data_IF_909938438710
#
_entry.id   IF_909938438710
#
_cell.length_a   1.000
_cell.length_b   1.000
_cell.length_c   1.000
_cell.angle_alpha   90.00
_cell.angle_beta   90.00
_cell.angle_gamma   90.00
#
_symmetry.space_group_name_H-M   'P 1'
#
loop_
_entity.id
_entity.type
_entity.pdbx_description
1 polymer ?
#
# COMPACT_ATOMS: atom_id res chain seq x y z
N UNK A 1 41.06 4.97 4.51
CA UNK A 1 39.99 3.86 3.75
C UNK A 1 38.63 4.39 4.41
N UNK A 2 38.11 3.96 3.52
CA UNK A 2 36.33 4.13 3.81
C UNK A 2 35.98 3.25 4.63
N UNK A 3 35.11 3.79 5.34
CA UNK A 3 34.25 3.49 6.72
C UNK A 3 33.39 2.47 6.13
N UNK A 4 32.61 1.44 5.67
CA UNK A 4 31.44 0.52 4.55
C UNK A 4 30.60 0.94 5.69
N UNK A 5 29.90 1.83 6.07
CA UNK A 5 28.48 1.26 6.91
C UNK A 5 28.04 0.18 6.77
N UNK A 6 27.69 -0.73 7.81
CA UNK A 6 27.00 -1.92 7.75
C UNK A 6 25.48 -1.38 7.64
N UNK A 7 24.73 -1.93 6.37
CA UNK A 7 23.35 -1.98 6.19
C UNK A 7 22.63 -3.38 6.57
N UNK A 8 21.78 -2.72 7.47
CA UNK A 8 21.01 -3.84 8.48
C UNK A 8 19.33 -4.06 7.88
N UNK A 9 18.67 -4.85 7.48
CA UNK A 9 17.10 -4.86 7.85
C UNK A 9 16.48 -5.06 9.55
N UNK A 10 16.19 -3.95 9.59
CA UNK A 10 16.23 -4.01 11.20
C UNK A 10 14.17 -4.11 11.32
N UNK A 11 13.30 -4.37 10.35
CA UNK A 11 12.33 -4.27 10.19
C UNK A 11 11.32 -4.63 8.64
N UNK A 12 10.74 -5.72 8.72
CA UNK A 12 9.86 -5.99 7.46
C UNK A 12 8.10 -5.92 8.20
N UNK A 13 7.70 -5.70 6.57
CA UNK A 13 6.03 -5.47 6.54
C UNK A 13 5.81 -6.43 5.42
N UNK A 14 4.57 -7.41 5.32
CA UNK A 14 4.27 -8.01 4.04
C UNK A 14 2.58 -7.96 3.79
N UNK A 15 2.06 -7.72 2.94
CA UNK A 15 0.57 -7.87 2.33
C UNK A 15 0.90 -8.89 1.02
N UNK A 16 -0.06 -9.62 1.30
CA UNK A 16 -0.08 -10.86 0.02
C UNK A 16 -1.62 -11.44 -0.27
N UNK A 17 -1.90 -12.02 -0.84
CA UNK A 17 -3.72 -12.92 -1.13
C UNK A 17 -3.28 -14.04 0.06
N UNK A 18 -1.94 -14.90 0.32
CA UNK A 18 -2.13 -15.82 1.06
C UNK A 18 -1.80 -15.29 2.79
N UNK A 19 -1.18 -14.15 3.13
CA UNK A 19 -1.15 -13.56 4.57
C UNK A 19 -0.78 -12.58 4.71
N UNK A 20 -0.87 -11.94 5.66
CA UNK A 20 -0.97 -10.30 6.02
C UNK A 20 0.50 -10.49 7.54
N UNK A 21 1.37 -9.82 7.14
CA UNK A 21 2.71 -10.22 8.27
C UNK A 21 3.17 -11.24 8.08
N UNK A 22 4.55 -10.95 8.56
CA UNK A 22 5.72 -11.80 8.37
C UNK A 22 5.13 -13.66 8.60
N UNK A 23 4.63 -13.48 9.95
CA UNK A 23 4.14 -15.07 10.43
C UNK A 23 3.16 -15.72 9.44
N UNK A 24 2.16 -14.86 9.35
CA UNK A 24 0.95 -15.72 8.42
C UNK A 24 1.52 -15.63 7.06
N UNK A 25 2.27 -14.86 6.41
CA UNK A 25 2.81 -15.43 4.92
C UNK A 25 3.97 -16.10 4.97
N UNK A 26 4.60 -16.56 6.36
CA UNK A 26 5.71 -17.77 6.12
C UNK A 26 5.06 -18.81 6.39
N UNK A 27 3.87 -18.77 7.45
CA UNK A 27 3.38 -20.03 7.35
C UNK A 27 2.42 -20.55 6.74
N UNK A 28 1.49 -19.53 5.61
CA UNK A 28 1.42 -20.18 4.35
C UNK A 28 2.39 -20.43 3.22
N UNK A 29 3.28 -19.98 2.81
CA UNK A 29 4.34 -19.93 2.21
C UNK A 29 4.95 -21.53 2.36
N UNK A 30 5.27 -21.97 3.58
CA UNK A 30 5.95 -23.22 3.94
C UNK A 30 4.55 -24.39 3.92
N UNK A 31 3.18 -24.37 3.90
CA UNK A 31 2.35 -24.93 3.93
C UNK A 31 1.83 -25.57 2.67
N UNK A 32 2.41 -24.65 1.60
CA UNK A 32 2.07 -24.59 0.42
C UNK A 32 0.79 -24.16 -0.26
N UNK A 33 0.23 -23.14 0.67
CA UNK A 33 -1.00 -22.60 0.56
C UNK A 33 -0.93 -21.80 -0.62
N UNK A 34 -2.42 -21.72 -1.44
CA UNK A 34 -2.44 -20.85 -2.74
C UNK A 34 -3.59 -20.29 -2.49
N UNK A 35 -3.74 -18.91 -3.23
CA UNK A 35 -4.95 -18.40 -3.49
C UNK A 35 -4.86 -17.90 -4.59
N UNK A 36 -5.37 -18.28 -5.37
CA UNK A 36 -5.77 -17.91 -6.84
C UNK A 36 -7.48 -18.62 -7.52
N UNK A 37 -7.82 -17.43 -7.37
CA UNK A 37 -9.24 -17.56 -8.26
C UNK A 37 -9.36 -16.49 -9.01
N UNK A 38 -10.81 -16.71 -9.39
CA UNK A 38 -11.30 -15.59 -10.61
C UNK A 38 -11.33 -14.26 -9.96
N UNK A 39 -10.75 -13.51 -10.41
CA UNK A 39 -11.10 -11.85 -9.50
C UNK A 39 -12.36 -11.39 -9.96
N UNK A 40 -12.84 -11.47 -8.64
CA UNK A 40 -13.67 -10.15 -8.45
C UNK A 40 -13.99 -9.26 -8.02
N UNK A 41 -12.94 -8.67 -7.78
CA UNK A 41 -12.71 -7.28 -7.26
C UNK A 41 -13.32 -5.96 -8.27
N UNK A 42 -13.93 -4.92 -8.23
CA UNK A 42 -14.30 -4.28 -9.24
C UNK A 42 -13.10 -3.50 -10.01
N UNK A 43 -13.20 -2.81 -11.35
CA UNK A 43 -12.35 -2.02 -12.15
C UNK A 43 -11.93 -3.10 -13.43
N UNK A 44 -12.80 -4.13 -13.35
CA UNK A 44 -12.66 -5.34 -14.50
C UNK A 44 -13.81 -5.43 -15.43
N UNK A 45 -15.25 -4.71 -15.11
CA UNK A 45 -15.95 -4.80 -15.74
C UNK A 45 -16.21 -4.68 -17.37
N UNK A 46 -17.00 -6.09 -17.90
CA UNK A 46 -16.43 -6.02 -19.23
C UNK A 46 -15.55 -7.03 -20.01
N UNK A 47 -14.71 -7.16 -18.78
CA UNK A 47 -13.46 -8.07 -19.45
C UNK A 47 -13.93 -9.56 -19.23
N UNK A 48 -13.45 -10.31 -19.76
CA UNK A 48 -13.65 -12.17 -19.57
C UNK A 48 -12.89 -12.46 -18.50
N UNK A 49 -13.71 -12.93 -17.75
CA UNK A 49 -13.10 -13.93 -16.40
C UNK A 49 -11.75 -14.13 -16.48
N UNK A 50 -11.05 -13.95 -15.45
CA UNK A 50 -9.26 -13.91 -15.43
C UNK A 50 -8.53 -14.53 -13.89
N UNK A 51 -8.22 -15.33 -14.04
CA UNK A 51 -7.44 -15.79 -12.72
C UNK A 51 -6.18 -14.87 -12.29
N UNK A 52 -6.44 -15.10 -10.70
CA UNK A 52 -5.26 -14.46 -10.46
C UNK A 52 -5.59 -14.52 -8.34
N UNK A 53 -4.38 -13.66 -7.77
CA UNK A 53 -4.63 -13.63 -6.37
C UNK A 53 -5.15 -12.30 -5.70
N UNK A 54 -6.30 -12.39 -5.45
CA UNK A 54 -6.58 -11.45 -4.77
C UNK A 54 -6.13 -11.25 -3.24
N UNK A 55 -5.31 -10.22 -2.94
CA UNK A 55 -5.90 -9.31 -1.43
C UNK A 55 -6.67 -8.99 -0.51
N UNK A 56 -6.96 -10.30 0.33
CA UNK A 56 -8.18 -9.69 1.04
C UNK A 56 -8.79 -8.29 1.30
N UNK A 57 -9.87 -8.18 1.71
CA UNK A 57 -10.35 -6.95 1.76
C UNK A 57 -9.55 -6.53 3.63
N UNK A 58 -8.70 -5.33 3.72
CA UNK A 58 -8.39 -4.99 5.09
C UNK A 58 -8.78 -3.62 5.31
N UNK A 59 -8.97 -3.46 7.01
CA UNK A 59 -9.20 -2.39 6.91
C UNK A 59 -8.01 -1.52 7.78
N UNK A 60 -7.30 -1.28 6.96
CA UNK A 60 -6.18 0.14 7.20
C UNK A 60 -6.42 1.15 8.06
N UNK A 61 -7.51 1.92 8.08
CA UNK A 61 -8.40 2.67 9.24
C UNK A 61 -8.00 2.42 10.39
N UNK A 62 -8.21 0.91 10.93
CA UNK A 62 -7.90 1.12 12.27
C UNK A 62 -6.70 0.87 12.76
N UNK A 63 -5.58 0.82 11.72
CA UNK A 63 -4.47 1.36 12.20
C UNK A 63 -3.99 2.25 12.24
N UNK A 64 -3.99 3.23 11.58
CA UNK A 64 -3.98 4.83 11.32
C UNK A 64 -5.04 5.79 11.86
N UNK A 65 -5.74 5.50 12.87
CA UNK A 65 -6.99 6.56 13.07
C UNK A 65 -6.65 8.01 12.76
N UNK A 66 -5.70 8.57 13.02
CA UNK A 66 -5.15 10.30 12.62
C UNK A 66 -5.66 10.29 11.67
N UNK A 67 -4.71 9.36 10.87
CA UNK A 67 -4.93 9.19 9.20
C UNK A 67 -6.15 9.52 8.66
N UNK A 68 -7.45 8.05 9.17
CA UNK A 68 -8.18 7.62 8.74
C UNK A 68 -8.93 8.87 7.01
N UNK A 69 -8.82 10.57 7.85
CA UNK A 69 -9.57 11.16 6.19
C UNK A 69 -8.51 11.25 5.41
N UNK A 70 -7.44 11.20 4.76
CA UNK A 70 -6.37 10.67 4.27
C UNK A 70 -6.47 9.14 3.48
N UNK A 71 -6.81 8.25 4.41
CA UNK A 71 -6.38 6.57 3.99
C UNK A 71 -7.99 6.29 3.43
N UNK A 72 -8.57 7.00 4.01
CA UNK A 72 -10.50 7.03 3.17
C UNK A 72 -10.31 7.12 1.54
N UNK A 73 -9.36 8.09 0.80
CA UNK A 73 -9.43 8.18 -0.35
C UNK A 73 -8.00 8.23 -0.73
N UNK A 74 -7.42 7.25 -0.10
CA UNK A 74 -6.12 6.85 -0.85
C UNK A 74 -6.53 5.67 -1.73
N UNK A 75 -6.06 5.34 -2.47
CA UNK A 75 -5.78 4.02 -3.60
C UNK A 75 -5.55 2.71 -3.07
N UNK A 76 -6.08 1.91 -3.62
CA UNK A 76 -6.22 0.54 -2.85
C UNK A 76 -4.61 -0.08 -2.12
N UNK A 77 -3.86 0.29 -3.64
CA UNK A 77 -2.23 0.41 -3.65
C UNK A 77 -1.44 0.90 -2.25
N UNK A 78 -2.30 2.25 -1.97
CA UNK A 78 -1.31 3.04 -1.15
C UNK A 78 -1.75 2.49 0.35
N UNK A 79 -3.21 2.23 0.55
CA UNK A 79 -3.56 1.37 1.90
C UNK A 79 -2.76 0.34 1.68
N UNK A 80 -2.63 -0.53 1.07
CA UNK A 80 -1.69 -1.81 1.05
C UNK A 80 -0.25 -1.38 1.60
N UNK A 81 0.55 -0.33 0.85
CA UNK A 81 1.75 0.05 1.17
C UNK A 81 1.61 0.46 2.30
N UNK A 82 0.47 1.06 2.79
CA UNK A 82 0.62 1.95 4.27
C UNK A 82 0.52 0.89 5.44
N UNK A 83 -0.28 0.04 4.98
CA UNK A 83 0.02 -1.39 5.92
C UNK A 83 1.19 -2.34 5.99
N UNK A 84 1.78 -2.30 4.94
CA UNK A 84 3.37 -3.22 4.56
C UNK A 84 4.67 -2.35 5.85
N UNK A 85 3.84 -0.77 5.28
CA UNK A 85 4.77 0.05 6.14
C UNK A 85 4.82 0.20 7.36
N UNK A 86 3.81 -0.08 8.15
CA UNK A 86 3.18 0.19 9.51
C UNK A 86 3.71 -1.32 10.44
N UNK A 87 3.37 -2.22 9.57
CA UNK A 87 4.20 -3.61 10.37
C UNK A 87 5.61 -3.16 10.33
N UNK A 88 6.61 -3.16 9.05
CA UNK A 88 7.84 -2.63 9.16
C UNK A 88 8.44 -2.05 10.07
N UNK A 89 7.67 -0.80 10.01
CA UNK A 89 7.52 0.49 11.37
C UNK A 89 8.03 -0.20 13.02
N UNK A 90 6.88 -1.06 12.86
CA UNK A 90 6.48 -1.64 14.43
C UNK A 90 7.63 -2.96 14.63
N UNK A 91 8.17 -3.41 13.30
CA UNK A 91 8.86 -4.57 13.91
C UNK A 91 10.53 -3.85 13.95
N UNK A 92 10.85 -2.81 12.77
CA UNK A 92 12.13 -1.95 13.25
C UNK A 92 11.87 -1.03 14.75
N UNK A 93 10.60 -1.16 15.50
CA UNK A 93 10.57 -0.32 16.79
C UNK A 93 10.38 0.96 16.52
N UNK A 94 10.25 1.70 15.70
CA UNK A 94 10.18 2.86 15.10
C UNK A 94 9.06 3.97 15.46
N UNK A 95 7.51 2.96 16.15
CA UNK A 95 6.82 3.86 16.44
C UNK A 95 6.90 5.24 17.33
N UNK A 96 7.95 4.85 18.32
CA UNK A 96 8.15 5.43 19.42
C UNK A 96 8.99 6.01 19.41
N UNK A 97 10.23 6.27 18.33
CA UNK A 97 11.62 6.69 18.52
C UNK A 97 11.55 7.88 18.06
N UNK A 98 12.51 8.83 18.33
CA UNK A 98 12.50 10.11 18.25
C UNK A 98 13.77 10.02 17.08
N UNK A 99 13.52 9.59 15.57
CA UNK A 99 14.43 9.55 14.81
C UNK A 99 14.13 10.72 13.67
N UNK A 100 15.36 11.36 13.80
CA UNK A 100 15.06 12.82 13.24
C UNK A 100 14.06 12.59 11.71
N UNK A 101 13.07 13.43 11.13
CA UNK A 101 12.85 12.89 10.03
C UNK A 101 13.42 12.95 9.03
N UNK A 102 14.33 14.19 8.44
CA UNK A 102 15.14 14.25 7.72
C UNK A 102 16.48 12.89 7.48
N UNK A 103 16.37 12.28 8.29
CA UNK A 103 17.48 11.33 8.23
C UNK A 103 16.93 9.87 7.44
N UNK A 104 15.50 9.57 7.18
CA UNK A 104 14.95 8.76 6.92
C UNK A 104 14.20 9.19 5.41
N UNK A 105 14.71 8.16 4.18
CA UNK A 105 14.56 8.28 3.45
C UNK A 105 13.37 7.33 2.91
N UNK A 106 12.66 7.28 1.94
CA UNK A 106 11.57 6.49 1.33
C UNK A 106 12.01 6.35 -0.11
N UNK A 107 11.95 4.70 -0.43
CA UNK A 107 12.21 4.17 -1.99
C UNK A 107 11.10 3.33 -2.48
N UNK A 108 10.07 3.91 -2.73
CA UNK A 108 8.88 2.94 -3.29
C UNK A 108 9.20 2.35 -4.57
N UNK A 109 9.11 1.13 -4.88
CA UNK A 109 9.11 0.67 -6.40
C UNK A 109 7.72 -0.13 -6.25
N UNK A 110 7.19 -0.08 -7.93
CA UNK A 110 6.12 -1.05 -8.23
C UNK A 110 5.55 -0.25 -10.14
N UNK A 111 5.02 -1.11 -10.34
CA UNK A 111 4.02 -1.19 -11.71
C UNK A 111 2.61 -1.32 -11.92
N UNK A 112 2.48 -0.43 -12.40
CA UNK A 112 1.05 -0.08 -12.83
C UNK A 112 -0.34 -0.09 -11.40
N UNK A 113 0.77 -0.04 -10.34
CA UNK A 113 -0.15 0.29 -8.91
C UNK A 113 -1.38 1.13 -8.95
N UNK A 114 -1.17 2.20 -9.49
CA UNK A 114 -2.77 2.87 -9.65
C UNK A 114 -3.69 2.67 -10.71
N UNK A 115 -3.52 1.67 -11.59
CA UNK A 115 -4.42 1.24 -12.84
C UNK A 115 -6.09 1.24 -12.82
N UNK A 116 -5.89 0.53 -11.61
CA UNK A 116 -7.62 0.04 -11.26
C UNK A 116 -8.06 1.20 -10.36
N UNK A 117 -7.75 2.24 -9.86
CA UNK A 117 -8.27 3.32 -8.57
C UNK A 117 -8.48 4.14 -9.84
N UNK A 118 -7.88 4.90 -11.45
CA UNK A 118 -8.33 5.24 -12.09
C UNK A 118 -9.12 4.78 -13.06
N UNK A 119 -9.68 2.99 -13.22
CA UNK A 119 -10.78 2.54 -14.22
C UNK A 119 -11.86 2.95 -13.20
N UNK A 120 -11.48 2.73 -11.91
CA UNK A 120 -13.20 3.13 -11.15
C UNK A 120 -12.98 4.47 -10.67
N UNK A 121 -12.24 5.01 -10.76
CA UNK A 121 -13.12 6.62 -10.56
C UNK A 121 -13.26 7.23 -12.55
N UNK A 122 -12.77 6.70 -13.35
CA UNK A 122 -13.32 7.15 -14.74
C UNK A 122 -14.42 6.59 -14.40
N UNK A 123 -14.98 5.46 -14.76
CA UNK A 123 -16.26 4.67 -14.22
C UNK A 123 -17.21 5.51 -13.82
N UNK A 124 -16.47 5.79 -12.31
CA UNK A 124 -17.85 6.69 -11.22
C UNK A 124 -18.26 7.92 -12.14
N UNK A 125 -17.17 8.56 -12.59
CA UNK A 125 -17.18 10.12 -12.69
C UNK A 125 -17.42 10.46 -14.19
N UNK A 126 -17.01 9.39 -15.37
CA UNK A 126 -17.56 10.14 -16.26
C UNK A 126 -18.35 11.04 -16.69
N UNK A 127 -19.44 10.10 -16.58
CA UNK A 127 -20.65 11.16 -16.98
C UNK A 127 -21.21 12.78 -16.16
N UNK A 128 -20.25 13.00 -15.09
CA UNK A 128 -20.20 14.18 -13.90
C UNK A 128 -19.00 14.17 -13.47
N UNK A 129 -17.90 15.03 -14.64
CA UNK A 129 -16.66 15.31 -14.32
C UNK A 129 -16.58 16.32 -12.94
N UNK A 130 -17.43 17.16 -12.93
CA UNK A 130 -17.77 18.42 -11.95
C UNK A 130 -17.59 17.67 -9.99
N UNK A 131 -17.47 16.49 -10.14
CA UNK A 131 -17.47 16.12 -8.72
C UNK A 131 -16.05 15.33 -8.51
N UNK A 132 -15.18 14.97 -9.72
CA UNK A 132 -14.19 14.81 -9.59
C UNK A 132 -13.34 15.46 -8.51
N UNK A 133 -12.52 14.76 -7.50
CA UNK A 133 -11.82 15.43 -6.48
C UNK A 133 -10.93 16.25 -6.90
N UNK A 134 -10.35 17.23 -6.84
CA UNK A 134 -9.07 18.26 -7.29
C UNK A 134 -7.97 16.90 -7.03
N UNK A 135 -7.43 16.57 -6.22
CA UNK A 135 -6.37 15.78 -5.85
C UNK A 135 -6.48 14.53 -6.54
N UNK A 136 -7.00 14.57 -7.77
CA UNK A 136 -7.24 13.42 -8.47
C UNK A 136 -6.03 13.48 -10.06
N UNK A 137 -5.49 15.07 -10.12
CA UNK A 137 -3.99 14.89 -10.65
C UNK A 137 -2.88 14.06 -9.72
N UNK A 138 -3.03 14.11 -9.00
CA UNK A 138 -1.86 13.66 -7.94
C UNK A 138 -1.93 12.20 -7.98
N UNK A 139 -3.26 11.74 -7.64
CA UNK A 139 -3.29 10.03 -7.46
C UNK A 139 -3.32 9.23 -8.71
N UNK A 140 -2.63 9.86 -9.80
CA UNK A 140 -2.98 9.65 -11.34
C UNK A 140 -1.09 9.40 -11.43
N UNK A 141 -0.33 9.66 -10.83
CA UNK A 141 1.25 8.96 -10.76
C UNK A 141 1.32 8.37 -9.36
N UNK A 142 1.95 7.65 -9.87
CA UNK A 142 2.78 6.35 -8.34
C UNK A 142 3.77 7.02 -7.57
N UNK A 143 4.10 8.10 -7.52
CA UNK A 143 4.30 8.79 -6.64
C UNK A 143 3.37 9.86 -5.44
N UNK A 144 2.19 9.36 -5.84
CA UNK A 144 1.14 9.60 -4.50
C UNK A 144 1.27 8.56 -3.43
N UNK A 145 1.84 7.37 -3.45
CA UNK A 145 2.18 5.98 -2.63
C UNK A 145 3.09 7.03 -1.90
N UNK A 146 4.25 7.66 -2.30
CA UNK A 146 4.99 8.02 -1.74
C UNK A 146 4.82 9.54 -0.74
N UNK A 147 4.04 10.47 -1.03
CA UNK A 147 3.38 11.35 -0.40
C UNK A 147 2.97 10.86 0.65
N UNK A 148 1.84 9.80 0.27
CA UNK A 148 0.83 9.34 1.58
C UNK A 148 1.59 8.69 2.69
N UNK A 149 3.01 7.75 2.43
CA UNK A 149 4.06 7.10 3.04
C UNK A 149 4.23 7.75 4.05
N UNK A 150 5.25 8.87 3.38
CA UNK A 150 5.83 10.12 4.07
C UNK A 150 4.94 11.11 4.85
N UNK A 151 3.54 10.99 4.76
CA UNK A 151 3.01 11.93 5.62
C UNK A 151 2.32 11.11 7.17
N UNK A 152 2.05 9.70 6.37
CA UNK A 152 1.66 8.74 7.74
C UNK A 152 3.06 8.31 8.09
N UNK A 153 4.06 8.11 8.05
CA UNK A 153 5.36 8.17 8.78
C UNK A 153 6.18 8.87 9.30
N UNK A 154 5.82 10.12 8.95
CA UNK A 154 6.64 11.74 9.41
C UNK A 154 8.28 11.84 8.59
N UNK A 155 8.09 11.59 7.28
CA UNK A 155 9.52 11.36 6.23
C UNK A 155 9.62 12.77 5.63
N UNK A 156 10.89 13.13 5.83
CA UNK A 156 10.90 14.67 5.39
C UNK A 156 11.91 14.37 4.43
#
# INVERSE_FOLDING_TARGET
MERKSNIEITGMGIVTSIGQGVTAFKEALFSGKTQFDYLKRSGREGAKPFIGAEIPEVDVRSLLPEYSSLLRTASWSGQIATLAVSEAWQDAQLVNGKVNPERIGLVVGGSNVQQRHQQEIWQRYQSRPQFLRPTYGLTVWDTDIMGLLSQCFHIQ
#
